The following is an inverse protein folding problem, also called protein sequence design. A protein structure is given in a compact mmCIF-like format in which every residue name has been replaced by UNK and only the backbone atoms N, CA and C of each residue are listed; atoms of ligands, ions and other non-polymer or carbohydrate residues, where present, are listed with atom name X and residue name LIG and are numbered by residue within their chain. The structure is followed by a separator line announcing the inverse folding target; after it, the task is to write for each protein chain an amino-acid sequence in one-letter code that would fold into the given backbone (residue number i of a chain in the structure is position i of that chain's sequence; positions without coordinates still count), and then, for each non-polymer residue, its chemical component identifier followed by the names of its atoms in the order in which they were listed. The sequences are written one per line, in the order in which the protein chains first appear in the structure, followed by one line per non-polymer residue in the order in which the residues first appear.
data_IF_361524508111
#
_entry.id   IF_361524508111
#
_cell.length_a   1.000
_cell.length_b   1.000
_cell.length_c   1.000
_cell.angle_alpha   90.00
_cell.angle_beta   90.00
_cell.angle_gamma   90.00
#
_symmetry.space_group_name_H-M   'P 1'
#
loop_
_entity.id
_entity.type
_entity.pdbx_description
1 polymer ?
#
# COMPACT_ATOMS: atom_id res chain seq x y z
N UNK A 1 6.99 12.43 6.04
CA UNK A 1 5.45 11.19 5.53
C UNK A 1 5.67 10.74 4.67
N UNK A 2 5.52 8.96 4.13
CA UNK A 2 5.34 9.13 2.78
C UNK A 2 3.88 8.78 2.52
N UNK A 3 3.69 9.03 1.18
CA UNK A 3 2.39 9.44 0.48
C UNK A 3 2.41 8.74 -0.44
N UNK A 4 3.53 7.76 -1.31
CA UNK A 4 3.62 6.66 -2.38
C UNK A 4 2.82 5.80 -2.38
N UNK A 5 1.98 5.21 -3.12
CA UNK A 5 1.32 4.39 -3.16
C UNK A 5 2.42 2.92 -2.80
N UNK A 6 2.46 1.35 -2.80
CA UNK A 6 3.53 0.91 -2.51
C UNK A 6 2.41 -0.31 -3.47
N UNK A 7 3.34 -0.76 -4.63
CA UNK A 7 3.07 -1.94 -5.57
C UNK A 7 3.75 -2.91 -5.75
N UNK A 8 4.33 -3.72 -5.70
CA UNK A 8 4.85 -4.87 -6.18
C UNK A 8 6.46 -4.63 -5.49
N UNK A 9 6.18 -4.14 -4.13
CA UNK A 9 7.15 -3.92 -3.45
C UNK A 9 7.97 -2.64 -3.55
N UNK A 10 7.70 -1.83 -4.62
CA UNK A 10 8.01 -0.62 -5.11
C UNK A 10 7.15 0.08 -4.64
N UNK A 11 7.98 1.84 -4.40
CA UNK A 11 6.93 3.03 -4.14
C UNK A 11 6.59 4.01 -5.58
N UNK A 12 5.67 3.95 -5.37
CA UNK A 12 5.18 4.54 -6.75
C UNK A 12 4.28 5.66 -6.85
N UNK A 13 4.41 6.81 -7.51
CA UNK A 13 3.30 7.66 -7.29
C UNK A 13 2.21 7.83 -7.87
N UNK A 14 1.10 8.15 -7.42
CA UNK A 14 -0.31 7.96 -7.50
C UNK A 14 -0.97 8.58 -9.17
N UNK A 15 -1.35 7.88 -9.64
CA UNK A 15 -1.94 8.47 -11.04
C UNK A 15 -3.16 9.40 -10.96
N UNK A 16 -4.36 8.99 -9.76
CA UNK A 16 -5.89 9.62 -9.60
C UNK A 16 -5.79 10.91 -9.19
N UNK A 17 -6.67 11.38 -8.68
CA UNK A 17 -6.83 12.26 -8.00
C UNK A 17 -6.31 12.98 -7.20
N UNK A 18 -5.89 14.30 -6.86
CA UNK A 18 -5.23 14.41 -5.35
C UNK A 18 -5.86 14.34 -4.42
N UNK A 19 -6.26 13.82 -3.43
CA UNK A 19 -6.60 13.54 -2.54
C UNK A 19 -6.02 14.69 -0.89
N UNK A 20 -7.05 15.82 0.01
CA UNK A 20 -6.68 15.81 0.83
C UNK A 20 -6.58 15.74 1.79
N UNK A 21 -5.73 15.41 3.13
CA UNK A 21 -6.13 14.85 4.41
C UNK A 21 -6.20 16.27 5.62
N UNK A 22 -7.20 16.49 6.04
CA UNK A 22 -7.14 17.40 7.33
C UNK A 22 -7.15 17.13 8.28
N UNK A 23 -6.66 17.95 9.27
CA UNK A 23 -6.30 18.12 10.35
C UNK A 23 -7.75 18.14 11.64
N UNK A 24 -7.93 16.86 12.02
CA UNK A 24 -9.49 17.02 12.79
C UNK A 24 -9.56 18.24 13.62
N UNK A 25 -8.38 18.24 14.41
CA UNK A 25 -8.71 19.58 15.74
C UNK A 25 -8.41 21.68 14.74
N UNK A 26 -8.15 21.04 13.89
CA UNK A 26 -7.55 23.06 12.96
C UNK A 26 -8.04 22.73 12.01
N UNK A 27 -8.78 21.71 10.92
CA UNK A 27 -9.09 22.10 9.78
C UNK A 27 -8.94 22.34 8.66
N UNK A 28 -7.23 22.22 9.14
CA UNK A 28 -5.93 22.70 7.85
C UNK A 28 -5.85 21.33 7.12
N UNK A 29 -4.86 21.51 5.77
CA UNK A 29 -4.77 20.36 5.00
C UNK A 29 -3.57 19.85 5.77
N UNK A 30 -3.39 18.67 6.00
CA UNK A 30 -1.79 17.85 6.83
C UNK A 30 -1.15 17.69 5.30
N UNK A 31 -1.34 16.74 4.68
CA UNK A 31 -0.68 16.58 3.01
C UNK A 31 -2.01 16.26 1.87
N UNK A 32 -1.58 16.45 1.12
CA UNK A 32 -1.94 15.81 -0.18
C UNK A 32 -1.68 14.52 -0.85
N UNK A 33 -2.62 13.79 -0.98
CA UNK A 33 -1.96 12.13 -1.42
C UNK A 33 -2.71 12.40 -2.64
N UNK A 34 -2.02 11.25 -3.36
CA UNK A 34 -2.53 11.38 -5.14
C UNK A 34 -3.33 9.66 -5.16
N UNK A 35 -4.28 9.27 -5.17
CA UNK A 35 -4.80 8.44 -5.19
C UNK A 35 -4.92 7.32 -6.28
N UNK A 36 -4.51 5.97 -6.52
CA UNK A 36 -4.29 5.38 -7.40
C UNK A 36 -5.18 5.12 -9.02
N UNK A 37 -4.73 5.16 -10.06
CA UNK A 37 -5.85 5.33 -11.04
C UNK A 37 -5.94 3.83 -11.15
N UNK A 38 -7.14 3.39 -11.83
CA UNK A 38 -7.94 2.15 -12.06
C UNK A 38 -6.26 1.45 -12.89
N UNK A 39 -5.84 1.49 -13.53
CA UNK A 39 -4.56 1.01 -14.16
C UNK A 39 -3.79 0.07 -12.82
N UNK A 40 -2.86 1.26 -11.77
CA UNK A 40 -2.48 0.85 -10.38
C UNK A 40 -3.29 0.14 -9.87
N UNK A 41 -4.66 -0.17 -9.26
CA UNK A 41 -5.14 -0.80 -8.39
C UNK A 41 -5.49 -2.59 -9.21
N UNK A 42 -5.65 -2.50 -10.45
CA UNK A 42 -5.33 -3.61 -11.34
C UNK A 42 -3.88 -3.98 -11.17
N UNK A 43 -2.63 -3.35 -11.35
CA UNK A 43 -1.21 -3.63 -11.07
C UNK A 43 -0.88 -4.56 -9.44
N UNK A 44 -1.52 -3.43 -8.65
CA UNK A 44 -1.83 -3.91 -6.99
C UNK A 44 -2.40 -5.40 -7.29
N UNK A 45 -3.48 -5.57 -7.53
CA UNK A 45 -4.02 -7.21 -7.80
C UNK A 45 -3.21 -7.89 -8.48
N UNK A 46 -2.74 -7.54 -9.60
CA UNK A 46 -2.01 -8.76 -10.02
C UNK A 46 -0.57 -9.06 -9.42
N UNK A 47 -0.07 -8.58 -8.70
CA UNK A 47 1.19 -8.48 -7.95
C UNK A 47 1.17 -9.47 -6.51
N UNK A 48 -0.82 -8.87 -6.10
CA UNK A 48 -0.72 -9.78 -4.66
C UNK A 48 -1.31 -11.09 -5.37
N UNK A 49 -2.17 -11.59 -6.73
CA UNK A 49 -2.24 -12.58 -6.95
C UNK A 49 -0.60 -13.42 -7.78
N UNK A 50 0.10 -13.31 -8.21
CA UNK A 50 1.44 -13.77 -8.77
C UNK A 50 2.12 -14.06 -7.55
N UNK A 51 2.20 -13.17 -6.33
CA UNK A 51 2.79 -13.58 -4.97
C UNK A 51 2.17 -14.53 -4.42
N UNK A 52 0.82 -14.89 -4.57
CA UNK A 52 0.15 -16.30 -3.51
C UNK A 52 0.84 -17.13 -3.78
N UNK A 53 0.95 -17.71 -4.97
CA UNK A 53 1.34 -19.01 -4.86
C UNK A 53 2.44 -19.61 -3.91
N UNK A 54 3.79 -18.80 -3.79
CA UNK A 54 4.70 -19.10 -2.99
C UNK A 54 4.44 -18.75 -2.05
N UNK A 55 3.69 -17.21 -1.59
CA UNK A 55 3.39 -16.83 -0.20
C UNK A 55 2.27 -17.87 1.08
N UNK A 56 1.32 -17.89 -0.07
CA UNK A 56 0.44 -19.12 0.44
C UNK A 56 1.00 -20.74 1.39
N UNK A 57 2.29 -21.52 0.76
CA UNK A 57 2.93 -22.15 0.81
C UNK A 57 4.03 -21.87 1.48
N UNK A 58 4.10 -20.72 2.12
CA UNK A 58 5.26 -20.40 3.25
C UNK A 58 4.82 -21.06 4.38
N UNK A 59 5.38 -21.90 5.51
CA UNK A 59 5.34 -22.09 6.46
C UNK A 59 4.77 -21.53 7.50
N UNK A 60 3.23 -21.92 8.23
CA UNK A 60 2.61 -20.57 9.47
C UNK A 60 3.85 -20.16 9.94
N UNK A 61 4.77 -20.73 11.01
CA UNK A 61 5.56 -19.90 11.92
C UNK A 61 6.77 -19.04 11.28
N UNK A 62 6.81 -18.98 10.09
CA UNK A 62 7.77 -18.36 9.54
C UNK A 62 7.07 -17.14 8.84
N UNK A 63 5.88 -17.01 8.79
CA UNK A 63 5.04 -15.95 8.22
C UNK A 63 4.54 -15.42 9.35
N UNK A 64 4.31 -15.98 10.73
CA UNK A 64 4.32 -15.48 12.07
C UNK A 64 5.51 -14.67 12.64
N UNK A 65 6.74 -15.33 12.43
CA UNK A 65 7.93 -14.05 12.74
C UNK A 65 8.06 -13.35 11.58
N UNK A 66 7.61 -13.40 10.69
CA UNK A 66 7.42 -11.55 9.90
C UNK A 66 6.62 -10.78 10.44
N UNK A 67 5.40 -11.49 10.87
CA UNK A 67 4.33 -10.16 11.77
C UNK A 67 5.15 -9.75 12.89
N UNK A 68 5.49 -11.16 14.05
CA UNK A 68 6.66 -10.46 15.13
C UNK A 68 7.28 -9.64 14.57
N UNK A 69 8.41 -9.64 13.92
CA UNK A 69 9.24 -8.70 13.35
C UNK A 69 8.84 -7.11 12.77
N UNK A 70 7.66 -6.83 13.08
CA UNK A 70 6.91 -5.56 12.30
C UNK A 70 6.21 -5.01 13.65
N UNK A 71 6.04 -6.12 14.55
CA UNK A 71 5.14 -5.50 16.07
C UNK A 71 5.65 -4.53 16.73
#
# INVERSE_FOLDING_TARGET
MQTKLLINGALVAGEGESHAVYNPSQGNVLVRITEASGAQVHAAVQSADAAFDAWSQTPPKDRAALLLKLA
#
